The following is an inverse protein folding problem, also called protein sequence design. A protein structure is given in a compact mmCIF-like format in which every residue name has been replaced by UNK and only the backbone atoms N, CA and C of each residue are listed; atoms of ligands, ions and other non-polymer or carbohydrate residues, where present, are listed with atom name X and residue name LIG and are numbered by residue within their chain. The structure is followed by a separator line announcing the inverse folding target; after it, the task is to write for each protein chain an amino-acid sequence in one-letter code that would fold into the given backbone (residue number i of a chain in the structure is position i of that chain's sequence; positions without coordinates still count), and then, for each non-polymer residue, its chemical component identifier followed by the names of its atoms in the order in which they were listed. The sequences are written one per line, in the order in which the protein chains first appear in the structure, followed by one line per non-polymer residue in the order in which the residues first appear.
data_IF_794025328387
#
_entry.id   IF_794025328387
#
_cell.length_a   1.000
_cell.length_b   1.000
_cell.length_c   1.000
_cell.angle_alpha   90.00
_cell.angle_beta   90.00
_cell.angle_gamma   90.00
#
_symmetry.space_group_name_H-M   'P 1'
#
loop_
_entity.id
_entity.type
_entity.pdbx_description
1 polymer ?
#
# COMPACT_ATOMS: atom_id res chain seq x y z
N UNK A 1 -7.91 -20.28 -2.55
CA UNK A 1 -7.74 -19.12 -1.39
C UNK A 1 -7.70 -18.19 -1.47
N UNK A 2 -8.25 -17.25 -0.54
CA UNK A 2 -7.91 -15.46 -0.63
C UNK A 2 -6.85 -15.49 0.44
N UNK A 3 -6.54 -14.02 -0.09
CA UNK A 3 -5.17 -13.53 0.19
C UNK A 3 -5.25 -12.85 1.85
N UNK A 4 -3.87 -13.07 3.03
CA UNK A 4 -3.98 -12.96 4.41
C UNK A 4 -3.24 -11.25 3.53
N UNK A 5 -3.65 -10.41 4.95
CA UNK A 5 -3.04 -8.59 5.12
C UNK A 5 -2.37 -8.69 6.51
N UNK A 6 -1.48 -8.39 6.10
CA UNK A 6 -0.62 -8.85 7.75
C UNK A 6 0.26 -6.83 7.55
N UNK A 7 -0.55 -6.32 8.30
CA UNK A 7 0.00 -4.73 8.89
C UNK A 7 1.48 -5.17 9.87
N UNK A 8 2.50 -5.04 9.03
CA UNK A 8 3.81 -5.42 9.75
C UNK A 8 4.18 -3.86 10.91
N UNK A 9 4.05 -2.75 10.24
CA UNK A 9 4.32 -1.45 11.33
C UNK A 9 2.90 -0.72 10.73
N UNK A 10 2.36 0.26 11.74
CA UNK A 10 1.37 0.98 11.32
C UNK A 10 2.02 2.87 11.55
N UNK A 11 2.18 3.32 9.92
CA UNK A 11 2.50 4.30 10.06
C UNK A 11 2.20 5.28 10.85
N UNK A 12 3.10 6.88 10.59
CA UNK A 12 2.29 8.22 11.05
C UNK A 12 2.46 9.39 10.16
N UNK A 13 1.77 10.41 10.65
CA UNK A 13 2.87 11.74 9.62
C UNK A 13 2.15 12.76 10.84
N UNK A 14 3.47 13.00 12.09
CA UNK A 14 3.36 13.85 12.86
C UNK A 14 4.73 15.12 12.77
N UNK A 15 5.43 15.45 13.82
CA UNK A 15 6.67 15.41 14.07
C UNK A 15 7.84 14.52 13.10
N UNK A 16 6.99 13.72 13.08
CA UNK A 16 7.80 11.92 12.20
C UNK A 16 7.04 11.60 11.45
N UNK A 17 7.44 10.70 10.07
CA UNK A 17 6.49 10.27 9.10
C UNK A 17 7.44 8.86 8.88
N UNK A 18 6.25 7.76 8.45
CA UNK A 18 6.81 6.59 8.65
C UNK A 18 4.90 6.11 7.29
N UNK A 19 5.64 5.66 6.55
CA UNK A 19 4.21 4.49 5.90
C UNK A 19 3.98 3.64 7.04
N UNK A 20 2.62 3.16 6.50
CA UNK A 20 2.18 1.57 6.90
C UNK A 20 2.65 0.98 6.25
N UNK A 21 3.06 -0.08 6.63
CA UNK A 21 4.14 -1.39 5.89
C UNK A 21 2.89 -2.32 5.92
N UNK A 22 2.66 -2.94 4.62
CA UNK A 22 1.22 -4.42 5.08
C UNK A 22 2.04 -5.53 4.01
N UNK A 23 2.20 -6.19 4.58
CA UNK A 23 2.75 -7.86 4.05
C UNK A 23 1.08 -8.17 3.36
N UNK A 24 1.19 -8.86 2.38
CA UNK A 24 0.11 -9.94 1.81
C UNK A 24 0.92 -11.23 1.30
N UNK A 25 0.26 -12.03 1.80
CA UNK A 25 0.47 -13.47 1.64
C UNK A 25 -0.40 -14.39 0.50
N UNK A 26 -0.31 -14.68 -0.84
CA UNK A 26 -1.18 -15.01 -1.26
C UNK A 26 -0.75 -15.88 -2.30
N UNK A 27 -1.19 -17.17 -2.98
CA UNK A 27 -0.65 -18.46 -3.53
C UNK A 27 0.40 -18.82 -3.36
N UNK A 28 1.23 -18.41 -2.01
CA UNK A 28 2.78 -18.74 -1.88
C UNK A 28 3.70 -18.05 -2.35
N UNK A 29 2.49 -16.43 -2.36
CA UNK A 29 4.07 -15.69 -2.58
C UNK A 29 3.74 -14.43 -1.22
N UNK A 30 4.68 -13.39 -1.33
CA UNK A 30 4.69 -12.69 -0.41
C UNK A 30 4.74 -11.17 -1.12
N UNK A 31 3.69 -10.34 -1.02
CA UNK A 31 4.04 -8.91 -1.40
C UNK A 31 4.10 -8.30 -0.19
N UNK A 32 5.38 -6.90 -0.62
CA UNK A 32 4.88 -5.52 0.50
C UNK A 32 4.57 -4.45 -0.40
N UNK A 33 3.58 -3.96 0.56
CA UNK A 33 3.29 -2.63 0.57
C UNK A 33 4.14 -1.24 1.06
N UNK A 34 4.23 -0.55 0.38
CA UNK A 34 5.06 0.75 1.07
C UNK A 34 6.23 0.85 2.55
N UNK A 35 7.28 0.60 1.59
CA UNK A 35 8.34 -0.24 3.20
C UNK A 35 9.20 1.27 3.59
N UNK A 36 8.67 2.32 3.47
CA UNK A 36 8.97 3.40 3.69
C UNK A 36 9.29 4.32 4.79
N UNK A 37 10.80 4.68 5.49
CA UNK A 37 11.06 5.55 6.85
C UNK A 37 10.61 5.32 7.53
N UNK A 38 10.32 3.94 8.46
CA UNK A 38 10.22 2.99 9.56
C UNK A 38 11.35 3.80 10.49
N UNK A 39 10.82 3.80 11.66
CA UNK A 39 12.12 4.22 12.72
C UNK A 39 13.04 3.51 12.51
N UNK A 40 13.29 2.16 12.40
CA UNK A 40 13.86 1.10 12.52
C UNK A 40 13.84 -0.39 11.35
N UNK A 41 14.28 -0.92 10.86
CA UNK A 41 14.52 -1.70 9.64
C UNK A 41 13.54 -3.12 10.60
N UNK A 42 14.15 -3.75 11.26
CA UNK A 42 13.81 -4.64 12.35
C UNK A 42 12.36 -4.09 12.37
N UNK A 43 11.04 -3.05 12.72
CA UNK A 43 9.69 -2.91 12.85
C UNK A 43 9.28 -3.64 11.16
N UNK A 44 10.33 -3.54 10.07
CA UNK A 44 9.55 -4.53 8.85
C UNK A 44 9.81 -6.14 9.17
N UNK A 45 11.29 -6.48 9.40
CA UNK A 45 12.08 -7.66 9.21
C UNK A 45 11.59 -8.66 10.09
N UNK A 46 11.20 -8.46 11.86
CA UNK A 46 11.01 -8.83 12.62
C UNK A 46 9.49 -9.57 12.35
N UNK A 47 8.55 -8.94 12.20
CA UNK A 47 6.71 -9.40 12.01
C UNK A 47 6.83 -9.96 10.56
N UNK A 48 8.09 -9.97 9.20
CA UNK A 48 8.18 -10.46 8.60
C UNK A 48 8.84 -11.78 8.37
N UNK A 49 9.87 -12.07 9.61
CA UNK A 49 10.47 -13.91 9.85
C UNK A 49 9.62 -14.31 10.56
N UNK A 50 7.87 -13.05 11.44
CA UNK A 50 7.60 -14.23 12.47
C UNK A 50 6.58 -14.50 11.77
N UNK A 51 6.14 -14.27 10.18
CA UNK A 51 5.12 -14.58 9.58
C UNK A 51 5.78 -16.12 8.38
N UNK A 52 7.48 -16.22 8.73
CA UNK A 52 8.16 -17.11 8.12
C UNK A 52 8.23 -16.76 7.05
N UNK A 53 8.15 -15.24 6.58
CA UNK A 53 8.77 -15.00 5.27
C UNK A 53 10.01 -14.41 5.40
N UNK A 54 11.27 -14.72 4.30
CA UNK A 54 12.29 -13.97 4.49
C UNK A 54 12.56 -13.24 3.55
N UNK A 55 12.99 -12.04 3.89
CA UNK A 55 13.15 -10.77 2.74
C UNK A 55 13.25 -10.94 1.07
N UNK A 56 14.21 -11.92 1.48
CA UNK A 56 14.79 -12.30 0.25
C UNK A 56 13.70 -13.39 -1.31
N UNK A 57 12.92 -13.36 -0.39
CA UNK A 57 12.04 -14.48 -1.36
C UNK A 57 10.49 -13.37 -1.30
N UNK A 58 10.29 -12.15 -1.15
CA UNK A 58 9.41 -11.49 -1.50
C UNK A 58 8.96 -11.32 -2.86
N UNK A 59 8.15 -11.79 -3.32
CA UNK A 59 8.16 -11.42 -4.98
C UNK A 59 7.88 -9.86 -5.59
N UNK A 60 6.95 -9.62 -4.78
CA UNK A 60 6.73 -8.25 -5.26
C UNK A 60 6.82 -7.12 -4.22
N UNK A 61 7.27 -5.81 -4.69
CA UNK A 61 6.99 -4.39 -3.51
C UNK A 61 6.04 -3.61 -4.91
N UNK A 62 4.94 -2.98 -3.66
CA UNK A 62 4.01 -2.02 -4.79
C UNK A 62 4.52 -0.53 -3.70
N UNK A 63 4.79 0.26 -4.08
CA UNK A 63 4.90 1.25 -4.14
C UNK A 63 3.50 2.30 -4.29
N UNK A 64 2.47 2.72 -3.39
CA UNK A 64 1.47 4.07 -3.61
C UNK A 64 2.39 4.84 -3.91
N UNK A 65 2.89 5.65 -3.93
CA UNK A 65 3.74 6.53 -4.82
C UNK A 65 5.11 7.06 -4.38
N UNK A 66 5.82 7.51 -5.08
CA UNK A 66 7.18 7.86 -4.62
C UNK A 66 7.64 8.88 -3.70
N UNK A 67 6.91 9.21 -2.67
CA UNK A 67 7.72 9.61 -2.01
C UNK A 67 8.74 9.02 -0.90
N UNK A 68 9.32 9.44 -0.01
CA UNK A 68 10.55 8.51 0.80
C UNK A 68 10.07 7.69 1.72
N UNK A 69 9.13 8.24 2.40
CA UNK A 69 8.11 7.55 3.71
C UNK A 69 7.32 6.43 2.98
N UNK A 70 7.33 6.25 1.63
CA UNK A 70 6.62 4.82 1.26
C UNK A 70 8.13 4.10 0.78
N UNK A 71 9.09 4.41 0.22
CA UNK A 71 9.87 3.85 -0.96
C UNK A 71 11.11 3.49 0.12
N UNK A 72 11.48 3.90 1.10
CA UNK A 72 12.99 4.32 1.44
C UNK A 72 13.85 2.98 1.22
N UNK A 73 13.09 1.71 1.97
CA UNK A 73 13.45 0.44 2.26
C UNK A 73 13.52 -0.75 1.60
N UNK A 74 13.01 -0.23 0.52
CA UNK A 74 12.51 -1.24 -1.10
C UNK A 74 13.64 -2.17 -1.02
N UNK A 75 15.04 -1.15 -1.17
CA UNK A 75 16.46 -1.87 -1.02
C UNK A 75 16.62 -3.82 -0.03
N UNK A 76 15.70 -3.62 0.60
CA UNK A 76 15.87 -4.97 1.67
C UNK A 76 14.92 -6.24 1.13
N UNK A 77 13.87 -6.05 -0.33
CA UNK A 77 13.78 -7.15 -0.78
C UNK A 77 14.55 -7.25 -1.80
N UNK A 78 15.62 -8.02 -2.14
CA UNK A 78 16.28 -8.05 -3.31
C UNK A 78 15.98 -8.70 -4.48
N UNK A 79 14.80 -9.59 -4.49
CA UNK A 79 14.83 -10.28 -5.76
C UNK A 79 13.06 -9.46 -6.20
N UNK A 80 12.50 -8.76 -5.93
CA UNK A 80 11.12 -8.60 -5.77
C UNK A 80 10.99 -7.81 -7.18
N UNK A 81 9.74 -8.06 -7.73
CA UNK A 81 9.55 -7.03 -8.89
C UNK A 81 8.44 -5.62 -8.32
N UNK A 82 9.41 -4.01 -8.38
CA UNK A 82 8.38 -3.21 -7.88
C UNK A 82 7.67 -2.63 -8.88
N UNK A 83 6.50 -2.64 -8.28
CA UNK A 83 5.24 -1.91 -8.94
C UNK A 83 4.95 -0.47 -8.88
N UNK A 84 4.81 0.52 -9.28
CA UNK A 84 4.53 1.29 -9.00
C UNK A 84 3.09 1.94 -10.00
N UNK A 85 3.12 3.57 -10.76
CA UNK A 85 1.58 3.76 -11.24
C UNK A 85 1.72 3.44 -12.80
N UNK A 86 3.05 3.30 -13.20
CA UNK A 86 3.41 3.32 -14.88
C UNK A 86 3.93 2.00 -15.03
N UNK A 87 4.72 1.28 -14.83
CA UNK A 87 5.66 0.48 -14.79
C UNK A 87 5.90 -0.55 -14.02
N UNK A 88 6.48 -1.74 -13.89
CA UNK A 88 7.42 -2.59 -13.59
C UNK A 88 8.79 -2.47 -13.29
N UNK A 89 9.64 -2.42 -11.79
CA UNK A 89 10.88 -2.51 -12.55
C UNK A 89 11.55 -3.87 -11.76
N UNK A 90 12.26 -4.79 -12.42
CA UNK A 90 12.77 -5.45 -12.24
C UNK A 90 14.40 -5.98 -12.49
N UNK A 91 15.41 -5.44 -11.45
CA UNK A 91 16.65 -5.55 -11.61
C UNK A 91 16.97 -4.52 -12.69
N UNK A 92 17.68 -4.64 -13.54
CA UNK A 92 17.93 -3.43 -14.87
C UNK A 92 16.87 -3.46 -15.93
N UNK A 93 15.61 -4.03 -15.73
CA UNK A 93 14.40 -4.26 -16.33
C UNK A 93 13.57 -3.20 -15.94
N UNK A 94 13.16 -2.19 -17.42
CA UNK A 94 11.53 -1.19 -17.41
C UNK A 94 10.98 -1.91 -17.61
N UNK A 95 9.71 -2.04 -17.69
CA UNK A 95 8.78 -2.63 -18.28
C UNK A 95 6.93 -1.77 -17.90
N UNK A 96 7.08 -0.93 -19.01
CA UNK A 96 5.51 -0.24 -19.34
C UNK A 96 4.29 -0.62 -18.87
N UNK A 97 3.88 -0.16 -17.94
CA UNK A 97 2.35 -0.86 -17.58
C UNK A 97 1.32 0.14 -16.65
N UNK A 98 0.57 0.58 -16.91
CA UNK A 98 -0.35 1.03 -16.20
C UNK A 98 -1.01 0.17 -14.79
N UNK A 99 -1.23 1.05 -13.83
CA UNK A 99 -1.55 0.40 -12.64
C UNK A 99 -2.87 -0.50 -12.78
N UNK A 100 -3.75 0.97 -13.29
CA UNK A 100 -5.37 0.41 -13.13
C UNK A 100 -5.62 -0.62 -13.51
N UNK A 101 -6.08 -1.60 -12.36
CA UNK A 101 -7.02 -2.86 -13.00
C UNK A 101 -5.67 -4.10 -13.20
N UNK A 102 -4.51 -3.20 -12.93
CA UNK A 102 -3.34 -4.89 -13.07
C UNK A 102 -3.54 -5.86 -11.99
N UNK A 103 -2.95 -6.73 -12.58
CA UNK A 103 -3.51 -8.19 -11.53
C UNK A 103 -2.02 -8.41 -11.31
N UNK A 104 -1.42 -8.44 -9.59
CA UNK A 104 -0.56 -8.53 -9.01
C UNK A 104 0.39 -9.87 -8.58
N UNK A 105 -1.39 -10.63 -8.10
CA UNK A 105 -1.50 -12.11 -8.37
C UNK A 105 -3.28 -12.42 -8.07
N UNK A 106 -3.32 -13.55 -7.79
CA UNK A 106 -4.98 -13.96 -8.17
C UNK A 106 -5.70 -13.29 -7.33
N UNK A 107 -5.47 -12.98 -6.05
CA UNK A 107 -6.31 -12.07 -5.26
C UNK A 107 -5.86 -10.19 -4.68
N UNK A 108 -4.47 -10.18 -5.83
CA UNK A 108 -4.26 -8.54 -5.14
C UNK A 108 -4.13 -8.18 -7.01
N UNK A 109 -5.08 -6.66 -7.22
CA UNK A 109 -4.86 -5.96 -8.19
C UNK A 109 -4.73 -4.28 -7.54
N UNK A 110 -3.98 -3.82 -8.67
CA UNK A 110 -4.30 -2.00 -8.53
C UNK A 110 -5.20 -1.45 -8.89
N UNK A 111 -5.53 0.13 -8.55
CA UNK A 111 -6.02 0.64 -8.83
C UNK A 111 -5.64 1.85 -8.89
N UNK A 112 -5.90 2.97 -9.67
CA UNK A 112 -5.02 3.98 -9.89
C UNK A 112 -5.98 5.49 -9.28
N UNK A 113 -5.43 5.59 -8.45
CA UNK A 113 -6.02 6.77 -7.10
C UNK A 113 -5.38 8.15 -7.25
N UNK A 114 -5.86 8.78 -8.17
CA UNK A 114 -4.70 9.93 -8.25
C UNK A 114 -5.48 11.46 -7.38
N UNK A 115 -4.49 12.09 -6.06
CA UNK A 115 -5.07 13.03 -5.79
C UNK A 115 -4.07 13.34 -4.67
N UNK A 116 -3.84 12.47 -3.72
CA UNK A 116 -2.61 13.21 -2.87
C UNK A 116 -0.99 13.59 -3.80
N UNK A 117 -1.20 12.01 -4.82
CA UNK A 117 -0.01 12.81 -6.31
C UNK A 117 -0.83 12.59 -7.05
N UNK A 118 -0.36 13.09 -8.38
CA UNK A 118 -0.81 12.48 -9.45
C UNK A 118 -0.35 10.64 -10.05
N UNK A 119 0.33 9.83 -9.06
CA UNK A 119 1.19 8.67 -8.78
C UNK A 119 -0.07 7.99 -8.09
N UNK A 120 -0.90 8.28 -7.11
CA UNK A 120 -1.20 7.72 -6.40
C UNK A 120 -1.65 6.17 -6.78
N UNK A 121 -1.70 4.61 -5.98
CA UNK A 121 -2.50 3.83 -6.38
C UNK A 121 -2.22 3.08 -5.10
N UNK A 122 -3.68 2.87 -5.50
CA UNK A 122 -4.18 1.46 -4.24
C UNK A 122 -4.32 0.36 -4.60
N UNK A 123 -3.64 -0.42 -3.58
CA UNK A 123 -3.52 -1.89 -3.40
C UNK A 123 -5.02 -2.34 -3.47
N UNK A 124 -5.67 -3.10 -3.83
CA UNK A 124 -6.66 -4.30 -3.64
C UNK A 124 -6.55 -5.42 -3.50
N UNK A 125 -6.48 -6.16 -2.51
CA UNK A 125 -6.66 -7.16 -1.81
C UNK A 125 -7.93 -7.65 -1.48
N UNK A 126 -8.23 -9.13 -1.98
CA UNK A 126 -9.74 -9.70 -1.68
C UNK A 126 -9.14 -10.93 -0.64
N UNK A 127 -10.00 -10.96 0.54
CA UNK A 127 -9.37 -11.76 1.41
C UNK A 127 -10.80 -12.76 1.91
N UNK A 128 -11.05 -13.72 2.57
CA UNK A 128 -11.76 -14.13 3.40
C UNK A 128 -13.25 -13.06 4.05
N UNK A 129 -12.26 -12.37 4.77
CA UNK A 129 -13.43 -10.98 4.92
C UNK A 129 -13.61 -10.24 4.41
N UNK A 130 -13.47 -9.98 3.28
CA UNK A 130 -13.88 -9.13 2.22
C UNK A 130 -12.84 -7.95 1.44
N UNK A 131 -12.85 -7.09 0.74
CA UNK A 131 -11.87 -6.56 0.34
C UNK A 131 -11.55 -5.37 1.35
N UNK A 132 -10.15 -5.50 1.19
CA UNK A 132 -8.62 -4.81 1.98
C UNK A 132 -8.55 -3.86 0.87
N UNK A 133 -8.35 -2.66 0.94
CA UNK A 133 -7.63 -1.36 0.41
C UNK A 133 -6.66 -0.50 1.12
N UNK A 134 -5.25 -1.08 0.75
CA UNK A 134 -3.99 -0.41 1.14
C UNK A 134 -3.84 1.05 0.38
N UNK A 135 -3.83 1.89 1.00
CA UNK A 135 -3.97 3.50 0.34
C UNK A 135 -3.69 4.45 1.18
N UNK A 136 -2.74 5.58 0.18
CA UNK A 136 -2.49 6.94 0.66
C UNK A 136 -4.35 8.35 0.92
N UNK A 137 -5.10 7.72 0.01
CA UNK A 137 -6.40 8.48 -0.02
C UNK A 137 -6.85 9.09 1.25
N UNK A 138 -6.72 8.46 2.62
CA UNK A 138 -6.37 8.91 4.09
C UNK A 138 -5.33 8.83 4.60
N UNK A 139 -4.74 9.88 5.31
CA UNK A 139 -3.73 9.58 6.33
C UNK A 139 -4.25 9.08 7.15
N UNK A 140 -4.90 8.38 8.06
CA UNK A 140 -5.46 8.07 9.32
C UNK A 140 -7.35 8.16 9.49
N UNK A 141 -7.87 7.38 9.96
CA UNK A 141 -8.99 7.67 10.76
C UNK A 141 -9.39 8.88 11.46
N UNK A 142 -8.47 9.29 11.96
CA UNK A 142 -8.39 10.76 12.53
C UNK A 142 -7.39 11.48 11.99
N UNK A 143 -7.26 11.41 10.70
CA UNK A 143 -6.51 12.72 9.65
C UNK A 143 -7.76 13.85 9.38
N UNK A 144 -6.89 15.09 8.24
CA UNK A 144 -7.49 15.40 8.10
C UNK A 144 -8.54 15.32 7.09
N UNK A 145 -9.89 15.90 7.06
CA UNK A 145 -10.95 15.80 6.35
C UNK A 145 -10.22 15.99 4.72
N UNK A 146 -9.89 17.25 4.91
CA UNK A 146 -8.97 17.72 3.59
C UNK A 146 -7.63 17.42 3.52
N UNK A 147 -6.73 17.00 2.57
CA UNK A 147 -5.60 16.40 2.56
C UNK A 147 -4.84 17.52 2.25
N UNK A 148 -4.21 18.49 3.72
CA UNK A 148 -3.21 19.76 3.20
C UNK A 148 -1.67 19.71 2.24
N UNK A 149 -1.35 18.33 1.64
CA UNK A 149 -0.69 17.85 0.97
C UNK A 149 -1.01 17.14 -0.21
N UNK A 150 -2.54 17.21 -0.38
CA UNK A 150 -2.47 16.89 -2.04
C UNK A 150 -2.26 17.76 -3.16
N UNK A 151 -1.97 17.26 -4.00
CA UNK A 151 -1.90 17.90 -5.26
C UNK A 151 -3.22 18.70 -6.06
N UNK A 152 -3.98 17.48 -5.77
CA UNK A 152 -5.35 17.76 -6.28
C UNK A 152 -6.46 17.33 -5.37
N UNK A 153 -6.92 17.95 -4.77
CA UNK A 153 -8.05 17.42 -3.66
C UNK A 153 -9.42 16.80 -4.15
N UNK A 154 -9.54 17.45 -5.46
CA UNK A 154 -10.25 17.02 -6.49
C UNK A 154 -10.41 15.89 -7.09
N UNK A 155 -9.00 15.67 -7.80
CA UNK A 155 -9.40 13.57 -7.79
C UNK A 155 -8.84 13.17 -6.56
N UNK A 156 -8.67 13.58 -5.34
CA UNK A 156 -8.58 12.99 -4.53
C UNK A 156 -9.98 12.31 -4.04
N UNK A 157 -11.29 13.32 -4.11
CA UNK A 157 -12.13 13.03 -3.79
C UNK A 157 -12.87 12.15 -4.47
N UNK A 158 -12.82 12.33 -5.79
CA UNK A 158 -12.97 11.17 -6.57
C UNK A 158 -12.75 10.05 -6.82
N UNK A 159 -11.67 9.87 -5.96
CA UNK A 159 -10.83 8.71 -6.04
C UNK A 159 -11.46 7.98 -4.85
N UNK A 160 -11.32 8.64 -4.06
CA UNK A 160 -12.03 8.24 -2.05
C UNK A 160 -13.60 7.83 -2.87
N UNK A 161 -14.40 8.47 -3.51
CA UNK A 161 -15.76 8.27 -3.82
C UNK A 161 -15.93 6.66 -4.41
N UNK A 162 -14.86 6.62 -5.67
CA UNK A 162 -14.28 5.07 -6.31
C UNK A 162 -13.75 4.10 -5.57
N UNK A 163 -13.09 4.16 -4.55
CA UNK A 163 -12.82 2.95 -3.89
C UNK A 163 -13.87 2.95 -2.75
N UNK A 164 -14.74 3.90 -2.06
CA UNK A 164 -16.15 3.10 -1.39
C UNK A 164 -16.85 2.66 -1.85
N UNK A 165 -17.28 3.27 -3.39
CA UNK A 165 -18.08 2.44 -4.23
C UNK A 165 -17.83 0.97 -4.22
N UNK A 166 -16.66 0.54 -4.19
CA UNK A 166 -15.91 -0.79 -4.30
C UNK A 166 -16.67 -2.03 -3.19
N UNK A 167 -17.00 -0.94 -1.92
CA UNK A 167 -17.27 -1.21 -0.55
C UNK A 167 -15.95 -2.26 0.22
N UNK A 168 -14.78 -1.88 0.45
CA UNK A 168 -13.95 -2.28 1.00
C UNK A 168 -14.36 -2.42 2.77
N UNK A 169 -14.06 -3.99 3.11
CA UNK A 169 -14.26 -4.08 4.33
C UNK A 169 -13.34 -3.62 5.72
N UNK A 170 -11.95 -3.44 4.88
CA UNK A 170 -11.15 -2.56 5.65
C UNK A 170 -10.15 -2.00 4.89
N UNK A 171 -9.79 -0.38 5.40
CA UNK A 171 -9.21 0.65 4.72
C UNK A 171 -7.91 0.57 5.97
N UNK A 172 -6.88 0.14 4.76
CA UNK A 172 -5.73 0.26 5.58
C UNK A 172 -4.47 1.65 5.10
N UNK A 173 -4.83 2.54 6.04
CA UNK A 173 -4.29 3.68 5.30
C UNK A 173 -2.87 3.98 5.59
N UNK A 174 -1.87 4.79 4.56
CA UNK A 174 -0.74 4.98 4.88
C UNK A 174 0.01 5.45 5.86
N UNK A 175 -0.39 6.06 6.72
CA UNK A 175 -0.06 7.33 8.12
C UNK A 175 -0.97 7.07 9.31
N UNK A 176 -1.27 5.44 9.37
CA UNK A 176 -2.33 5.62 10.81
C UNK A 176 -2.19 4.18 11.22
N UNK A 177 -3.27 3.46 12.08
CA UNK A 177 -3.74 1.79 11.94
C UNK A 177 -5.22 1.51 11.21
N UNK A 178 -5.50 0.49 10.65
CA UNK A 178 -6.24 0.34 9.97
C UNK A 178 -7.93 0.47 10.53
N UNK A 179 -9.10 1.12 9.50
CA UNK A 179 -10.02 1.20 10.06
C UNK A 179 -11.25 0.69 9.02
N UNK A 180 -12.31 0.73 9.48
CA UNK A 180 -13.36 -0.16 8.74
C UNK A 180 -13.78 1.26 7.84
N UNK A 181 -14.67 0.96 6.62
CA UNK A 181 -15.26 2.31 5.48
C UNK A 181 -16.66 3.00 6.04
N UNK A 182 -16.94 2.21 7.36
CA UNK A 182 -18.41 3.47 8.10
C UNK A 182 -16.70 4.33 9.33
N UNK A 183 -15.88 4.11 9.27
CA UNK A 183 -15.25 5.06 9.92
C UNK A 183 -14.41 5.82 9.28
N UNK A 184 -14.95 5.99 7.49
CA UNK A 184 -13.73 7.12 6.68
C UNK A 184 -13.92 8.37 7.68
N UNK A 185 -13.16 9.13 7.69
CA UNK A 185 -12.46 10.84 8.02
C UNK A 185 -14.00 11.35 7.04
N UNK A 186 -15.05 11.93 7.98
CA UNK A 186 -15.76 12.56 7.15
C UNK A 186 -15.89 14.42 6.68
#
# INVERSE_FOLDING_TARGET
MTAEVHVLCAGYAHERVASTVVAILDEGRAIVVDPGMVSDRSTILDPLAALGVDPADVGDVVFSHHHPDHTLNAALFERARFHDHWAIYERDTWTDRQADGFQVSGSVRLMATPGHSAQDVTTLVETSDGLVACTHLWWSEQGPVQDPRAEDQVALELSRSRLLELGPSLIVPDHGAPFGADAVPG
#
